data_IF_998883155987
#
_entry.id   IF_998883155987
#
_cell.length_a   1.000
_cell.length_b   1.000
_cell.length_c   1.000
_cell.angle_alpha   90.00
_cell.angle_beta   90.00
_cell.angle_gamma   90.00
#
_symmetry.space_group_name_H-M   'P 1'
#
loop_
_entity.id
_entity.type
_entity.pdbx_description
1 polymer ?
#
# COMPACT_ATOMS: atom_id res chain seq x y z
N UNK A 1 -3.56 21.06 -29.84
CA UNK A 1 -2.56 21.96 -29.00
C UNK A 1 -2.42 21.47 -27.70
N UNK A 2 -1.36 20.33 -28.00
CA UNK A 2 -1.24 20.31 -26.22
C UNK A 2 -0.59 21.22 -25.42
N UNK A 3 -2.07 21.35 -24.27
CA UNK A 3 -1.34 22.22 -22.72
C UNK A 3 0.10 22.02 -22.38
N UNK A 4 0.69 23.34 -22.43
CA UNK A 4 2.38 22.63 -21.89
C UNK A 4 2.23 22.06 -20.59
N UNK A 5 2.84 21.14 -20.95
CA UNK A 5 3.35 19.74 -19.68
C UNK A 5 3.46 20.38 -18.63
N UNK A 6 3.07 20.35 -17.35
CA UNK A 6 3.84 20.48 -15.48
C UNK A 6 5.16 19.58 -15.80
N UNK A 7 6.01 20.67 -15.77
CA UNK A 7 7.58 20.52 -15.90
C UNK A 7 7.73 19.96 -14.53
N UNK A 8 7.22 19.51 -13.52
CA UNK A 8 7.57 19.29 -12.31
C UNK A 8 6.19 18.41 -11.31
N UNK A 9 6.69 16.94 -10.95
CA UNK A 9 6.47 16.11 -10.08
C UNK A 9 5.03 16.60 -9.41
N UNK A 10 4.28 16.24 -8.92
CA UNK A 10 3.01 16.96 -7.96
C UNK A 10 3.88 16.51 -6.77
N UNK A 11 3.52 17.30 -5.58
CA UNK A 11 3.79 16.78 -4.18
C UNK A 11 2.22 16.54 -3.55
N UNK A 12 1.86 15.83 -3.50
CA UNK A 12 0.35 15.18 -2.85
C UNK A 12 0.53 15.65 -1.32
N UNK A 13 -0.41 16.31 -0.99
CA UNK A 13 -0.56 16.34 0.46
C UNK A 13 -0.90 14.70 0.88
N UNK A 14 -0.14 13.86 1.94
CA UNK A 14 -0.56 12.11 1.96
C UNK A 14 -1.33 12.41 3.51
N UNK A 15 -2.75 11.68 3.66
CA UNK A 15 -3.17 11.68 4.59
C UNK A 15 -2.81 10.09 5.02
N UNK A 16 -2.31 10.28 6.63
CA UNK A 16 -2.14 9.20 7.42
C UNK A 16 -2.50 8.48 7.90
N UNK A 17 -3.26 7.54 8.19
CA UNK A 17 -4.44 7.08 8.47
C UNK A 17 -4.23 7.16 10.51
N UNK A 18 -5.14 7.59 11.14
CA UNK A 18 -5.17 7.64 12.71
C UNK A 18 -4.51 6.52 13.26
N UNK A 19 -5.22 5.35 12.34
CA UNK A 19 -4.71 4.17 13.55
C UNK A 19 -3.18 3.34 13.33
N UNK A 20 -2.36 3.97 12.33
CA UNK A 20 -1.02 3.69 12.08
C UNK A 20 -0.61 3.96 12.88
N UNK A 21 0.31 3.00 13.86
CA UNK A 21 1.24 3.51 15.02
C UNK A 21 2.44 4.07 14.88
N UNK A 22 3.14 3.57 13.58
CA UNK A 22 4.53 3.33 13.15
C UNK A 22 4.65 4.28 11.98
N UNK A 23 4.25 5.75 11.56
CA UNK A 23 4.10 6.30 10.16
C UNK A 23 5.22 6.42 9.53
N UNK A 24 4.92 6.40 8.40
CA UNK A 24 6.22 6.90 7.65
C UNK A 24 6.03 8.39 7.90
N UNK A 25 7.71 9.04 7.44
CA UNK A 25 7.36 10.40 7.00
C UNK A 25 7.70 10.70 6.09
N UNK A 26 6.57 11.99 5.57
CA UNK A 26 6.48 12.23 4.17
C UNK A 26 6.63 13.80 4.28
N UNK A 27 7.27 14.41 3.20
CA UNK A 27 7.53 16.07 2.96
C UNK A 27 5.92 16.92 3.80
N UNK A 28 4.56 16.48 2.92
CA UNK A 28 3.52 17.10 3.16
C UNK A 28 2.77 16.19 3.64
N UNK A 29 2.28 16.13 4.77
CA UNK A 29 1.15 15.31 5.39
C UNK A 29 0.24 15.78 6.60
N UNK A 30 -1.22 14.88 6.73
CA UNK A 30 -1.93 15.14 7.56
C UNK A 30 -2.28 14.05 8.26
N UNK A 31 -3.04 13.96 9.67
CA UNK A 31 -3.62 12.54 9.82
C UNK A 31 -5.04 12.74 9.80
N UNK A 32 -5.29 11.58 9.64
CA UNK A 32 -6.82 11.70 9.36
C UNK A 32 -7.80 10.34 9.55
N UNK A 33 -9.06 9.97 10.16
CA UNK A 33 -9.63 8.70 9.85
C UNK A 33 -9.38 8.44 7.99
N UNK A 34 -8.87 7.03 7.93
CA UNK A 34 -8.94 6.52 6.16
C UNK A 34 -10.50 5.17 6.21
N UNK A 35 -11.12 5.10 5.12
CA UNK A 35 -11.56 3.76 5.35
C UNK A 35 -11.63 2.93 4.81
N UNK A 36 -9.96 3.07 4.46
CA UNK A 36 -9.45 1.81 4.24
C UNK A 36 -8.24 2.23 3.64
N UNK A 37 -6.59 1.09 3.95
CA UNK A 37 -4.86 1.72 3.83
C UNK A 37 -4.90 2.53 4.75
N UNK A 38 -2.96 2.29 5.17
CA UNK A 38 -2.58 3.34 5.97
C UNK A 38 -2.24 4.41 5.18
N UNK A 39 -2.81 4.71 4.18
CA UNK A 39 -1.92 6.02 3.40
C UNK A 39 -2.96 6.56 1.91
N UNK A 40 -3.38 7.95 1.83
CA UNK A 40 -3.86 8.13 0.90
C UNK A 40 -3.15 9.55 0.71
N UNK A 41 -3.95 10.00 -0.33
CA UNK A 41 -4.17 11.45 -1.05
C UNK A 41 -4.91 12.22 -0.70
N UNK A 42 -4.57 14.01 0.06
CA UNK A 42 -5.66 14.40 0.20
C UNK A 42 -6.38 14.80 -0.97
N UNK A 43 -8.44 14.69 -1.17
CA UNK A 43 -8.87 14.91 -1.76
C UNK A 43 -8.99 13.70 -2.51
N UNK A 44 -8.31 12.50 -2.64
CA UNK A 44 -8.56 11.19 -3.33
C UNK A 44 -8.54 10.37 -2.51
N UNK A 45 -9.04 10.55 -1.30
CA UNK A 45 -9.04 9.34 0.30
C UNK A 45 -9.83 7.98 0.16
N UNK A 46 -11.04 8.29 -1.40
CA UNK A 46 -11.69 7.14 -1.30
C UNK A 46 -10.94 6.60 -2.85
N UNK A 47 -9.87 7.06 -3.48
CA UNK A 47 -9.64 6.58 -4.82
C UNK A 47 -8.60 6.18 -4.94
N UNK A 48 -7.75 6.36 -4.18
CA UNK A 48 -6.03 6.19 -3.43
C UNK A 48 -5.93 5.17 -2.44
N UNK A 49 -4.96 3.84 -2.12
CA UNK A 49 -4.91 4.03 -0.44
C UNK A 49 -3.46 3.22 -0.71
N UNK A 50 -2.41 3.62 0.13
CA UNK A 50 -1.51 2.13 0.11
C UNK A 50 -1.73 1.50 1.55
N UNK A 51 -1.53 0.11 1.86
CA UNK A 51 -1.41 -0.24 2.52
C UNK A 51 -0.01 -1.15 3.21
N UNK A 52 0.12 -0.64 4.33
CA UNK A 52 1.47 -1.22 4.69
C UNK A 52 1.62 -2.54 5.89
N UNK A 53 2.54 -3.22 5.55
CA UNK A 53 2.64 -4.26 6.43
C UNK A 53 3.76 -4.60 6.59
N UNK A 54 4.23 -4.79 7.53
CA UNK A 54 5.38 -5.51 8.30
C UNK A 54 5.46 -7.24 8.10
N UNK A 55 6.64 -7.59 8.01
CA UNK A 55 6.81 -9.31 7.83
C UNK A 55 6.01 -9.95 8.92
N UNK A 56 6.59 -9.32 9.97
CA UNK A 56 5.50 -9.98 11.13
C UNK A 56 4.00 -9.63 11.07
N UNK A 57 3.65 -8.42 11.15
CA UNK A 57 2.57 -7.96 10.81
C UNK A 57 1.54 -8.91 9.77
N UNK A 58 2.35 -9.65 8.57
CA UNK A 58 1.83 -10.47 7.50
C UNK A 58 1.53 -11.46 7.88
N UNK A 59 2.03 -12.53 8.60
CA UNK A 59 2.60 -13.44 8.76
C UNK A 59 1.23 -13.74 10.05
N UNK A 60 1.34 -12.68 11.27
CA UNK A 60 0.02 -12.81 11.89
C UNK A 60 -1.48 -12.86 11.84
N UNK A 61 -1.41 -11.52 10.26
CA UNK A 61 -2.39 -11.30 9.79
C UNK A 61 -3.02 -12.58 8.54
N UNK A 62 -2.32 -13.63 8.56
CA UNK A 62 -2.89 -14.81 7.25
C UNK A 62 -2.91 -15.39 8.49
N UNK A 63 -1.95 -16.22 9.46
CA UNK A 63 -2.14 -17.16 10.40
C UNK A 63 -3.48 -17.44 11.53
N UNK A 64 -4.24 -15.91 11.62
CA UNK A 64 -5.08 -15.94 12.64
C UNK A 64 -5.96 -14.86 12.19
N UNK A 65 -5.88 -13.74 11.49
CA UNK A 65 -6.49 -12.59 11.09
C UNK A 65 -7.50 -12.57 9.70
N UNK A 66 -7.11 -13.92 9.04
CA UNK A 66 -7.61 -13.83 7.80
C UNK A 66 -8.88 -13.08 7.21
N UNK A 67 -9.58 -13.24 7.95
CA UNK A 67 -11.24 -12.93 7.53
C UNK A 67 -11.43 -11.33 7.60
N UNK A 68 -10.82 -10.60 8.71
CA UNK A 68 -10.98 -9.37 9.37
C UNK A 68 -9.99 -8.32 7.67
N UNK A 69 -8.94 -9.32 7.17
CA UNK A 69 -7.96 -8.76 6.26
C UNK A 69 -8.29 -8.73 4.82
N UNK A 70 -9.26 -10.02 4.85
CA UNK A 70 -10.10 -10.21 3.35
C UNK A 70 -11.18 -9.00 3.62
N UNK A 71 -12.01 -8.63 4.58
CA UNK A 71 -12.72 -7.41 4.29
C UNK A 71 -11.78 -6.35 4.30
N UNK A 72 -10.90 -5.98 4.01
CA UNK A 72 -9.94 -5.05 3.92
C UNK A 72 -9.63 -4.90 2.60
N UNK A 73 -8.91 -6.04 1.83
CA UNK A 73 -8.64 -6.25 0.71
C UNK A 73 -9.36 -6.21 -0.34
N UNK A 74 -11.19 -6.49 -0.08
CA UNK A 74 -12.62 -6.36 -1.18
C UNK A 74 -12.40 -4.83 -0.90
N UNK A 75 -12.20 -3.66 0.64
CA UNK A 75 -12.53 -2.74 0.07
C UNK A 75 -12.01 -1.86 -1.15
N UNK A 76 -10.13 -2.38 -0.50
CA UNK A 76 -9.46 -1.81 -1.20
C UNK A 76 -9.01 -1.84 -3.19
N UNK A 77 -10.01 -2.97 -3.37
CA UNK A 77 -10.27 -3.90 -4.81
C UNK A 77 -11.17 -2.62 -5.05
N UNK A 78 -11.98 -1.73 -4.65
CA UNK A 78 -12.82 -1.04 -4.55
C UNK A 78 -12.36 0.49 -5.47
N UNK A 79 -10.51 0.73 -4.61
CA UNK A 79 -10.19 1.63 -5.61
C UNK A 79 -9.43 2.11 -6.80
N UNK A 80 -9.43 2.82 -7.15
CA UNK A 80 -8.96 3.45 -8.96
C UNK A 80 -7.23 3.25 -8.64
N UNK A 81 -6.24 3.19 -7.40
CA UNK A 81 -5.93 2.55 -7.10
C UNK A 81 -5.43 2.01 -5.97
N UNK A 82 -4.53 0.72 -5.46
CA UNK A 82 -4.48 0.42 -3.68
C UNK A 82 -3.40 -0.26 -4.75
N UNK A 83 -2.53 -0.50 -2.85
CA UNK A 83 -1.42 -1.62 -3.36
C UNK A 83 -1.23 -1.68 -1.51
N UNK A 84 -0.44 -3.48 -1.58
CA UNK A 84 -0.08 -3.20 -0.42
C UNK A 84 1.80 -3.41 -0.78
N UNK A 85 2.32 -2.50 0.55
CA UNK A 85 3.98 -2.54 0.49
C UNK A 85 3.83 -3.09 1.93
N UNK A 86 5.21 -3.88 1.34
CA UNK A 86 5.44 -5.13 2.51
C UNK A 86 6.82 -4.85 2.88
N UNK A 87 7.15 -4.21 4.14
CA UNK A 87 8.74 -3.50 4.44
C UNK A 87 9.26 -4.85 4.84
N UNK A 88 9.42 -5.86 3.46
CA UNK A 88 10.26 -6.68 3.97
C UNK A 88 11.32 -7.26 2.05
N UNK A 89 12.09 -7.86 1.79
CA UNK A 89 12.56 -8.07 0.21
C UNK A 89 11.65 -9.57 0.49
N UNK A 90 11.22 -10.10 -0.75
CA UNK A 90 10.49 -11.27 -0.90
C UNK A 90 11.35 -12.45 -0.43
N UNK A 91 12.91 -12.40 -0.32
CA UNK A 91 13.50 -13.60 0.30
C UNK A 91 13.92 -13.82 1.27
N UNK A 92 13.74 -12.54 2.04
CA UNK A 92 13.47 -12.48 4.05
C UNK A 92 12.10 -12.70 3.94
N UNK A 93 11.58 -12.18 3.14
CA UNK A 93 10.09 -12.61 3.63
C UNK A 93 9.60 -14.19 3.81
N UNK A 94 10.37 -14.84 2.69
CA UNK A 94 9.89 -16.40 2.63
C UNK A 94 10.68 -17.09 3.97
N UNK A 95 11.51 -16.44 4.50
CA UNK A 95 11.92 -17.09 6.33
C UNK A 95 10.80 -15.97 6.91
N UNK A 96 9.86 -17.10 7.58
CA UNK A 96 9.21 -16.77 8.79
C UNK A 96 9.56 -15.91 9.92
N UNK A 97 8.82 -15.07 10.49
CA UNK A 97 9.35 -14.75 11.77
C UNK A 97 9.16 -15.85 13.44
N UNK A 98 10.86 -16.04 13.89
CA UNK A 98 10.67 -16.97 15.18
C UNK A 98 9.54 -17.82 15.67
N UNK A 99 8.56 -16.60 15.60
CA UNK A 99 6.99 -17.55 16.66
C UNK A 99 5.68 -17.59 15.39
N UNK A 100 6.17 -17.46 14.28
CA UNK A 100 5.08 -17.92 13.35
C UNK A 100 5.43 -19.41 13.36
N UNK A 101 3.87 -20.05 13.33
CA UNK A 101 3.92 -21.54 12.58
C UNK A 101 3.18 -21.61 11.65
N UNK A 102 3.06 -20.55 10.60
CA UNK A 102 2.57 -20.32 9.37
C UNK A 102 3.94 -20.71 8.40
N UNK A 103 3.53 -21.82 7.30
CA UNK A 103 4.53 -22.38 6.61
C UNK A 103 4.60 -20.90 5.42
N UNK A 104 6.00 -20.17 4.87
CA UNK A 104 6.18 -19.20 4.06
C UNK A 104 5.42 -19.22 2.93
N UNK A 105 5.62 -20.48 2.06
CA UNK A 105 4.48 -20.31 0.99
C UNK A 105 3.23 -20.07 1.11
N UNK A 106 2.47 -20.49 2.41
CA UNK A 106 1.10 -20.13 2.58
C UNK A 106 0.98 -18.29 2.77
N UNK A 107 1.70 -17.93 3.44
CA UNK A 107 2.22 -16.95 3.71
C UNK A 107 2.10 -15.60 2.00
N UNK A 108 2.91 -16.75 1.51
CA UNK A 108 3.44 -15.51 0.15
C UNK A 108 2.03 -16.23 -1.03
N UNK A 109 1.63 -17.22 -0.91
CA UNK A 109 0.57 -17.79 -1.79
C UNK A 109 -0.76 -17.14 -1.45
N UNK A 110 -0.84 -16.65 -0.16
CA UNK A 110 -2.31 -15.54 0.06
C UNK A 110 -1.96 -14.33 -0.18
N UNK A 111 -0.81 -13.81 -0.54
CA UNK A 111 -0.64 -12.11 -0.60
C UNK A 111 -0.33 -12.45 -2.08
N UNK A 112 -0.29 -12.70 -2.97
CA UNK A 112 -0.14 -13.32 -4.24
C UNK A 112 -1.35 -13.76 -5.03
N UNK A 113 -2.15 -14.75 -3.97
CA UNK A 113 -3.24 -14.48 -4.30
C UNK A 113 -4.19 -13.33 -4.59
N UNK A 114 -4.27 -12.82 -3.45
CA UNK A 114 -4.89 -11.39 -3.92
C UNK A 114 -4.69 -10.44 -4.71
N UNK A 115 -3.11 -10.67 -4.92
CA UNK A 115 -2.91 -9.71 -6.05
C UNK A 115 -3.30 -10.44 -7.26
N UNK A 116 -3.32 -11.23 -7.50
CA UNK A 116 -4.05 -11.96 -8.50
C UNK A 116 -5.10 -12.01 -9.10
N UNK A 117 -6.23 -11.83 -7.66
CA UNK A 117 -7.74 -11.67 -7.80
C UNK A 117 -8.84 -10.78 -7.68
N UNK A 118 -7.58 -9.46 -7.01
CA UNK A 118 -8.59 -7.97 -6.63
C UNK A 118 -7.68 -7.27 -7.57
N UNK A 119 -7.33 -7.60 -8.19
CA UNK A 119 -5.43 -6.50 -8.99
C UNK A 119 -5.06 -5.67 -8.01
N UNK A 120 -4.67 -6.52 -6.74
CA UNK A 120 -3.94 -5.30 -5.85
C UNK A 120 -2.91 -5.55 -5.75
N UNK A 121 -1.56 -5.07 -6.27
CA UNK A 121 -0.08 -4.77 -6.45
C UNK A 121 -0.09 -4.83 -4.80
N UNK A 122 1.16 -6.09 -4.90
CA UNK A 122 1.89 -6.47 -3.73
C UNK A 122 3.45 -6.34 -3.98
N UNK A 123 3.85 -5.29 -3.26
CA UNK A 123 5.36 -4.65 -3.30
C UNK A 123 6.18 -5.27 -2.13
N UNK A 124 6.86 -6.15 -2.47
CA UNK A 124 8.11 -6.70 -0.99
C UNK A 124 9.25 -5.41 -1.23
N UNK A 125 8.98 -4.33 -0.86
CA UNK A 125 10.11 -3.05 -1.08
C UNK A 125 11.19 -3.14 -0.07
N UNK A 126 11.77 -4.34 0.34
CA UNK A 126 13.09 -4.41 1.41
C UNK A 126 12.88 -3.83 2.36
N UNK A 127 12.95 -2.80 3.25
CA UNK A 127 13.08 -2.42 4.52
C UNK A 127 12.15 -1.48 4.57
N UNK A 128 11.85 -0.55 5.66
CA UNK A 128 11.24 0.22 5.98
C UNK A 128 11.67 1.59 4.82
N UNK A 129 12.55 1.79 5.24
CA UNK A 129 13.08 3.11 4.28
C UNK A 129 12.41 3.18 2.87
N UNK A 130 12.65 1.35 2.41
CA UNK A 130 12.67 1.48 0.33
C UNK A 130 11.41 1.60 0.90
N UNK A 131 10.27 0.82 1.49
CA UNK A 131 8.99 0.99 1.63
C UNK A 131 8.37 2.24 2.03
N UNK A 132 8.63 3.14 2.54
CA UNK A 132 8.35 4.71 2.46
C UNK A 132 9.19 5.34 1.17
N UNK A 133 9.78 5.07 0.48
CA UNK A 133 10.13 5.47 -0.67
C UNK A 133 8.96 4.93 -1.96
N UNK A 134 8.89 3.90 -1.57
CA UNK A 134 7.95 3.35 -2.53
C UNK A 134 6.57 3.68 -2.60
N UNK A 135 5.89 3.78 -1.10
CA UNK A 135 4.84 4.52 -0.69
C UNK A 135 4.75 6.10 -1.28
N UNK A 136 5.99 6.91 -1.09
CA UNK A 136 6.02 8.42 -1.66
C UNK A 136 5.61 7.95 -2.94
N UNK A 137 6.22 7.62 -3.94
CA UNK A 137 6.39 7.31 -5.64
C UNK A 137 5.36 6.89 -6.18
N UNK A 138 4.62 6.18 -5.28
CA UNK A 138 3.35 5.50 -5.82
C UNK A 138 2.31 6.47 -5.68
N UNK A 139 2.27 7.30 -4.45
CA UNK A 139 1.08 8.01 -4.17
C UNK A 139 1.43 9.50 -5.43
N UNK A 140 2.79 10.17 -5.70
CA UNK A 140 3.33 10.94 -6.65
C UNK A 140 2.72 10.70 -8.11
N UNK A 141 3.07 9.22 -8.28
CA UNK A 141 2.43 8.76 -9.63
C UNK A 141 1.25 8.64 -9.98
N UNK A 142 0.70 8.49 -8.74
CA UNK A 142 -1.25 8.52 -8.90
C UNK A 142 -1.73 9.79 -8.99
N UNK A 143 -1.18 10.50 -7.75
CA UNK A 143 -1.35 11.96 -8.52
C UNK A 143 -1.40 12.39 -9.92
N UNK A 144 0.17 12.16 -10.23
CA UNK A 144 0.54 12.57 -11.91
C UNK A 144 -0.67 12.31 -12.48
N UNK A 145 -1.15 11.00 -12.99
CA UNK A 145 -1.41 10.65 -13.50
C UNK A 145 -3.36 10.93 -13.95
N UNK A 146 -4.04 10.93 -12.79
CA UNK A 146 -4.99 11.65 -11.90
C UNK A 146 -4.87 12.96 -12.26
N UNK A 147 -4.12 13.55 -12.43
CA UNK A 147 -4.47 15.38 -12.80
C UNK A 147 -3.77 15.05 -14.80
N UNK A 148 -3.50 14.07 -14.64
CA UNK A 148 -3.54 14.25 -16.70
C UNK A 148 -4.76 13.87 -17.34
N UNK A 149 -5.55 13.13 -16.19
CA UNK A 149 -6.99 12.17 -16.80
C UNK A 149 -6.03 10.75 -17.45
N UNK A 150 -5.29 10.38 -17.30
CA UNK A 150 -4.45 9.33 -17.79
C UNK A 150 -4.33 8.02 -17.33
N UNK A 151 -4.61 7.84 -15.77
CA UNK A 151 -5.27 6.78 -15.36
C UNK A 151 -5.73 5.33 -16.36
N UNK A 152 -5.42 4.19 -15.64
CA UNK A 152 -6.45 3.16 -16.68
C UNK A 152 -6.77 2.17 -15.71
N UNK A 153 -7.57 1.32 -16.06
CA UNK A 153 -8.16 0.32 -15.00
C UNK A 153 -7.73 -1.18 -15.56
#
# INVERSE_FOLDING_TARGET
>A
MAAGRPHTEPEPVVVIDTREQRPYAFPRSVVRTLSSGDYSIEGYETVVAIERKSKEDAYGTIGGGRERFHREVERLAGYDYAAIVVESSLPAFLKPPPYSQLHPNAAIGTLLSWSVRYRLPVLFAGDREHAQAATHHLLKRFAWYAQEGTLVR
#
